data_IF_842196861960
#
_entry.id   IF_842196861960
#
_cell.length_a   1.000
_cell.length_b   1.000
_cell.length_c   1.000
_cell.angle_alpha   90.00
_cell.angle_beta   90.00
_cell.angle_gamma   90.00
#
_symmetry.space_group_name_H-M   'P 1'
#
loop_
_entity.id
_entity.type
_entity.pdbx_description
1 polymer ?
#
# COMPACT_ATOMS: atom_id res chain seq x y z
N UNK A 1 5.19 -8.44 21.43
CA UNK A 1 5.68 -9.40 20.13
C UNK A 1 4.80 -9.37 18.93
N UNK A 2 3.81 -10.14 19.08
CA UNK A 2 2.75 -9.25 17.40
C UNK A 2 2.27 -8.36 17.51
N UNK A 3 2.20 -7.29 18.11
CA UNK A 3 1.66 -5.90 17.74
C UNK A 3 2.50 -5.38 17.08
N UNK A 4 4.19 -5.23 18.03
CA UNK A 4 4.99 -4.59 17.61
C UNK A 4 5.60 -4.52 16.21
N UNK A 5 5.43 -6.14 15.97
CA UNK A 5 5.65 -6.19 14.57
C UNK A 5 4.63 -5.76 13.29
N UNK A 6 3.11 -5.56 14.13
CA UNK A 6 2.05 -5.66 12.82
C UNK A 6 2.39 -3.80 12.77
N UNK A 7 2.64 -3.31 13.79
CA UNK A 7 2.75 -1.71 13.66
C UNK A 7 3.89 -1.36 12.27
N UNK A 8 4.49 -2.13 12.80
CA UNK A 8 6.07 -1.95 11.63
C UNK A 8 6.14 -2.43 10.27
N UNK A 9 4.90 -3.58 10.36
CA UNK A 9 4.39 -4.12 8.71
C UNK A 9 3.21 -2.91 7.86
N UNK A 10 2.41 -2.13 9.36
CA UNK A 10 1.56 -1.28 8.46
C UNK A 10 2.27 -0.07 8.18
N UNK A 11 3.51 0.08 8.87
CA UNK A 11 4.26 1.35 8.72
C UNK A 11 4.87 1.20 7.83
N UNK A 12 5.53 0.21 7.00
CA UNK A 12 5.96 -0.02 5.70
C UNK A 12 5.33 -0.08 4.42
N UNK A 13 3.52 -1.20 4.96
CA UNK A 13 2.83 -0.44 3.80
C UNK A 13 2.70 1.02 3.39
N UNK A 14 2.20 1.73 4.44
CA UNK A 14 1.80 3.41 4.45
C UNK A 14 2.99 4.09 4.21
N UNK A 15 4.04 3.60 4.76
CA UNK A 15 5.16 4.63 3.83
C UNK A 15 5.24 4.17 2.05
N UNK A 16 5.26 3.17 1.89
CA UNK A 16 5.46 2.65 0.16
C UNK A 16 4.24 3.55 -0.23
N UNK A 17 2.69 3.45 0.13
CA UNK A 17 1.82 3.88 -0.33
C UNK A 17 1.67 5.31 -0.77
N UNK A 18 1.99 6.09 0.18
CA UNK A 18 1.91 7.25 0.48
C UNK A 18 2.98 7.89 -0.76
N UNK A 19 4.21 7.19 -0.55
CA UNK A 19 5.14 7.92 -2.08
C UNK A 19 4.47 7.84 -3.39
N UNK A 20 3.87 6.60 -3.44
CA UNK A 20 3.51 6.33 -5.21
C UNK A 20 2.02 6.95 -4.99
N UNK A 21 1.47 7.20 -3.65
CA UNK A 21 0.19 8.23 -4.45
C UNK A 21 0.41 9.82 -4.82
N UNK A 22 1.71 10.23 -3.88
CA UNK A 22 1.77 11.40 -4.48
C UNK A 22 2.89 11.81 -5.86
N UNK A 23 3.71 10.55 -6.04
CA UNK A 23 4.49 10.82 -6.81
C UNK A 23 4.17 9.92 -8.53
N UNK A 24 3.51 8.96 -8.11
CA UNK A 24 3.41 7.86 -9.76
C UNK A 24 1.78 7.69 -10.22
N UNK A 25 0.60 7.81 -8.66
CA UNK A 25 -0.59 8.05 -8.81
C UNK A 25 -1.01 9.18 -10.24
N UNK A 26 -1.56 8.89 -11.10
CA UNK A 26 -2.11 9.57 -12.06
C UNK A 26 -3.41 9.88 -11.86
N UNK A 27 -4.13 9.04 -11.15
CA UNK A 27 -5.58 9.13 -10.97
C UNK A 27 -6.23 7.86 -10.90
N UNK A 28 -7.91 7.82 -11.85
CA UNK A 28 -8.31 6.54 -11.58
C UNK A 28 -7.93 5.75 -12.88
N UNK A 29 -7.88 4.85 -12.65
CA UNK A 29 -7.36 3.75 -13.74
C UNK A 29 -5.62 3.62 -13.77
N UNK A 30 -4.76 4.27 -13.05
CA UNK A 30 -3.75 4.20 -13.15
C UNK A 30 -2.70 3.71 -11.94
N UNK A 31 -3.64 2.81 -11.30
CA UNK A 31 -3.24 2.11 -9.94
C UNK A 31 -1.51 1.13 -11.00
N UNK A 32 -0.57 0.93 -10.39
CA UNK A 32 0.44 0.08 -10.28
C UNK A 32 0.85 -0.81 -9.43
N UNK A 33 0.99 -2.34 -10.39
CA UNK A 33 1.13 -3.60 -9.26
C UNK A 33 2.52 -3.14 -8.31
N UNK A 34 3.31 -2.08 -9.14
CA UNK A 34 4.91 -2.43 -8.59
C UNK A 34 5.39 -2.11 -6.85
N UNK A 35 4.33 -0.59 -6.39
CA UNK A 35 4.02 -0.44 -4.60
C UNK A 35 3.58 -1.70 -3.96
N UNK A 36 2.98 -2.63 -4.01
CA UNK A 36 2.76 -3.68 -3.63
C UNK A 36 3.57 -5.01 -3.54
N UNK A 37 4.48 -5.14 -4.56
CA UNK A 37 5.64 -5.91 -4.66
C UNK A 37 6.65 -5.38 -3.60
N UNK A 38 6.95 -3.96 -3.73
CA UNK A 38 8.22 -3.46 -2.75
C UNK A 38 7.58 -3.63 -1.06
N UNK A 39 5.93 -3.34 -1.01
CA UNK A 39 5.84 -4.00 0.22
C UNK A 39 6.03 -5.28 1.01
N UNK A 40 5.83 -6.55 -0.10
CA UNK A 40 5.69 -7.73 0.31
C UNK A 40 7.55 -8.15 0.35
N UNK A 41 8.81 -7.45 -0.25
CA UNK A 41 9.77 -7.32 -0.74
C UNK A 41 10.57 -6.72 0.81
N UNK A 42 9.96 -5.47 0.81
CA UNK A 42 10.44 -4.76 2.01
C UNK A 42 10.32 -5.21 3.23
N UNK A 43 9.27 -5.81 3.68
CA UNK A 43 8.65 -6.41 5.46
C UNK A 43 9.39 -8.02 5.04
N UNK A 44 9.64 -8.74 4.02
CA UNK A 44 10.22 -9.74 4.18
C UNK A 44 11.77 -9.69 4.20
N UNK A 45 12.78 -8.14 3.72
CA UNK A 45 13.93 -8.38 4.08
C UNK A 45 13.65 -7.96 5.43
N UNK A 46 13.63 -7.02 5.92
CA UNK A 46 13.44 -6.74 7.44
C UNK A 46 13.14 -7.83 8.71
N UNK A 47 12.98 -9.12 7.59
CA UNK A 47 12.36 -9.84 8.38
C UNK A 47 11.50 -10.34 9.04
N UNK A 48 10.22 -9.27 8.87
CA UNK A 48 8.77 -8.83 9.41
C UNK A 48 8.05 -10.06 8.83
N UNK A 49 7.12 -10.43 9.57
CA UNK A 49 6.23 -11.09 9.17
C UNK A 49 5.08 -11.30 8.21
N UNK A 50 4.15 -11.80 7.49
CA UNK A 50 3.36 -11.47 6.95
C UNK A 50 3.44 -10.79 5.54
N UNK A 51 4.62 -10.20 5.05
CA UNK A 51 5.28 -9.41 3.81
C UNK A 51 3.72 -9.79 2.75
N UNK A 52 3.82 -11.17 2.01
CA UNK A 52 2.86 -11.53 1.17
C UNK A 52 1.01 -11.04 1.45
N UNK A 53 1.02 -11.44 2.78
CA UNK A 53 -0.81 -11.38 2.88
C UNK A 53 -0.86 -9.39 3.37
N UNK A 54 0.11 -9.03 3.69
CA UNK A 54 0.07 -7.19 3.69
C UNK A 54 0.08 -6.60 2.24
N UNK A 55 0.49 -6.77 1.74
CA UNK A 55 1.09 -6.73 0.00
C UNK A 55 -0.47 -7.28 -0.48
N UNK A 56 -0.83 -8.21 -0.75
CA UNK A 56 -2.16 -8.92 -0.96
C UNK A 56 -3.51 -7.95 -0.36
N UNK A 57 -3.50 -7.72 1.17
CA UNK A 57 -4.61 -7.13 1.51
C UNK A 57 -4.61 -5.52 1.16
N UNK A 58 -3.27 -5.34 1.20
CA UNK A 58 -3.33 -3.60 0.37
C UNK A 58 -3.79 -3.61 -1.05
N UNK A 59 -3.06 -4.63 -2.31
CA UNK A 59 -3.95 -4.05 -3.19
C UNK A 59 -5.45 -4.26 -3.58
N UNK A 60 -5.99 -5.70 -2.96
CA UNK A 60 -7.20 -5.64 -2.26
C UNK A 60 -8.09 -4.33 -2.21
N UNK A 61 -7.38 -3.50 -0.87
CA UNK A 61 -8.56 -2.34 -0.43
C UNK A 61 -7.78 -1.30 -1.81
N UNK A 62 -6.86 -1.04 -2.27
CA UNK A 62 -6.56 -0.22 -3.12
C UNK A 62 -7.14 -0.31 -4.66
N UNK A 63 -7.53 -1.56 -4.90
CA UNK A 63 -8.31 -1.57 -5.74
C UNK A 63 -9.90 -0.95 -5.88
N UNK A 64 -10.57 -1.77 -4.81
CA UNK A 64 -11.71 -1.35 -4.26
C UNK A 64 -11.81 0.24 -3.89
N UNK A 65 -11.18 1.08 -3.35
CA UNK A 65 -11.70 2.21 -2.67
C UNK A 65 -10.40 3.38 -3.04
N UNK A 66 -9.17 3.36 -4.11
CA UNK A 66 -8.33 4.78 -4.34
C UNK A 66 -8.94 5.32 -5.82
N UNK A 67 -9.37 4.79 -6.78
CA UNK A 67 -10.06 5.52 -7.47
C UNK A 67 -10.98 6.25 -7.65
N UNK A 68 -12.50 5.46 -6.39
CA UNK A 68 -13.57 6.40 -6.20
C UNK A 68 -12.91 7.54 -4.74
N UNK A 69 -11.97 7.20 -4.26
CA UNK A 69 -11.74 8.09 -3.27
C UNK A 69 -10.70 9.70 -4.02
N UNK A 70 -10.41 9.40 -4.69
CA UNK A 70 -9.76 10.28 -5.84
C UNK A 70 -10.78 10.87 -6.39
N UNK A 71 -11.49 10.57 -6.66
CA UNK A 71 -12.88 11.18 -7.54
C UNK A 71 -13.30 12.35 -6.58
N UNK A 72 -13.54 11.59 -5.27
CA UNK A 72 -14.23 12.71 -4.00
C UNK A 72 -13.15 13.61 -3.36
N UNK A 73 -11.87 13.14 -3.10
CA UNK A 73 -10.86 14.15 -2.99
C UNK A 73 -10.73 15.40 -4.10
N UNK A 74 -10.94 14.66 -5.39
CA UNK A 74 -10.40 15.78 -6.53
C UNK A 74 -11.75 17.02 -7.08
N UNK A 75 -12.86 16.44 -6.32
CA UNK A 75 -14.42 16.49 -6.68
C UNK A 75 -14.07 18.17 -6.68
N UNK A 76 -14.37 19.10 -7.15
CA UNK A 76 -14.22 21.09 -6.89
C UNK A 76 -15.93 21.05 -6.91
#
# INVERSE_FOLDING_TARGET
MFGDSLDEVVGVCTEIFDNFLHSEYGGPGTLLVLPFIDMADTINEKGLPGGPQAARAAIKWAQAHVDKDWKEWTST
#
